data_IF_596506083015
#
_entry.id   IF_596506083015
#
_cell.length_a   1.000
_cell.length_b   1.000
_cell.length_c   1.000
_cell.angle_alpha   90.00
_cell.angle_beta   90.00
_cell.angle_gamma   90.00
#
_symmetry.space_group_name_H-M   'P 1'
#
loop_
_entity.id
_entity.type
_entity.pdbx_description
1 polymer ?
#
# COMPACT_ATOMS: atom_id res chain seq x y z
N UNK A 1 17.00 15.06 23.53
CA UNK A 1 16.89 15.61 21.95
C UNK A 1 16.93 14.87 20.83
N UNK A 2 17.81 13.81 20.82
CA UNK A 2 18.00 12.96 19.19
C UNK A 2 17.02 12.08 19.30
N UNK A 3 15.81 12.12 19.78
CA UNK A 3 14.47 10.82 19.48
C UNK A 3 13.82 11.67 18.04
N UNK A 4 13.81 13.12 18.91
CA UNK A 4 13.12 13.75 17.98
C UNK A 4 13.20 13.94 16.48
N UNK A 5 14.65 14.27 16.52
CA UNK A 5 15.37 14.32 15.24
C UNK A 5 14.83 12.87 14.23
N UNK A 6 15.55 11.96 15.17
CA UNK A 6 15.12 10.92 13.98
C UNK A 6 13.61 10.37 13.49
N UNK A 7 12.50 10.86 14.57
CA UNK A 7 11.19 10.44 14.15
C UNK A 7 11.04 11.81 13.11
N UNK A 8 11.39 12.75 13.03
CA UNK A 8 11.34 13.98 12.16
C UNK A 8 12.27 13.48 11.10
N UNK A 9 13.14 12.52 10.62
CA UNK A 9 14.20 11.98 9.39
C UNK A 9 12.78 10.88 9.13
N UNK A 10 12.46 10.29 9.52
CA UNK A 10 11.74 8.38 9.45
C UNK A 10 10.18 9.24 9.03
N UNK A 11 9.71 10.43 9.65
CA UNK A 11 8.62 10.61 8.86
C UNK A 11 8.94 11.54 7.47
N UNK A 12 9.93 12.37 7.39
CA UNK A 12 10.38 12.33 6.34
C UNK A 12 10.42 11.52 4.81
N UNK A 13 11.25 10.20 5.31
CA UNK A 13 11.10 8.80 4.80
C UNK A 13 10.29 8.60 4.06
N UNK A 14 9.29 8.93 4.82
CA UNK A 14 8.12 7.89 5.03
C UNK A 14 7.38 8.91 3.86
N UNK A 15 7.20 10.37 4.15
CA UNK A 15 6.39 10.99 3.24
C UNK A 15 6.86 10.89 1.92
N UNK A 16 8.01 10.86 1.11
CA UNK A 16 8.66 11.07 0.26
C UNK A 16 8.35 9.51 -0.56
N UNK A 17 8.24 8.10 0.22
CA UNK A 17 7.54 6.92 -0.01
C UNK A 17 6.17 7.10 -0.36
N UNK A 18 5.66 7.27 0.69
CA UNK A 18 3.76 8.04 0.16
C UNK A 18 3.72 8.81 -0.99
N UNK A 19 4.39 9.79 -0.90
CA UNK A 19 4.29 10.48 -2.34
C UNK A 19 4.47 9.96 -3.63
N UNK A 20 5.66 8.74 -3.78
CA UNK A 20 5.65 8.41 -4.74
C UNK A 20 4.70 7.13 -5.41
N UNK A 21 4.12 6.28 -4.51
CA UNK A 21 2.92 5.43 -4.21
C UNK A 21 2.17 6.15 -4.74
N UNK A 22 1.59 7.03 -4.05
CA UNK A 22 0.44 8.04 -4.50
C UNK A 22 0.80 8.18 -5.74
N UNK A 23 1.57 9.16 -6.27
CA UNK A 23 1.64 9.17 -7.77
C UNK A 23 1.46 8.12 -8.36
N UNK A 24 2.23 6.90 -8.56
CA UNK A 24 2.18 5.75 -9.44
C UNK A 24 0.73 5.27 -9.33
N UNK A 25 0.17 4.65 -7.92
CA UNK A 25 -0.79 4.24 -8.21
C UNK A 25 -1.95 5.18 -8.38
N UNK A 26 -2.18 6.90 -8.74
CA UNK A 26 -2.71 7.79 -9.19
C UNK A 26 -2.89 7.09 -10.44
N UNK A 27 -1.73 7.77 -11.23
CA UNK A 27 -2.02 7.39 -13.24
C UNK A 27 -2.44 5.64 -13.26
N UNK A 28 -1.76 5.19 -12.52
CA UNK A 28 -2.27 3.64 -12.75
C UNK A 28 -4.03 4.01 -12.60
N UNK A 29 -5.05 4.41 -11.51
CA UNK A 29 -6.12 4.31 -11.41
C UNK A 29 -6.40 4.84 -12.44
N UNK A 30 -6.46 6.26 -12.81
CA UNK A 30 -6.36 6.85 -13.99
C UNK A 30 -6.64 6.25 -14.88
N UNK A 31 -5.33 5.73 -15.46
CA UNK A 31 -5.22 4.73 -16.27
C UNK A 31 -6.55 3.99 -16.63
N UNK A 32 -6.58 2.73 -15.74
CA UNK A 32 -7.78 2.22 -15.49
C UNK A 32 -9.34 2.99 -15.69
N UNK A 33 -9.59 3.93 -15.28
CA UNK A 33 -10.71 4.61 -15.28
C UNK A 33 -11.37 4.78 -16.58
N UNK A 34 -10.19 5.43 -16.84
CA UNK A 34 -10.39 5.57 -18.70
C UNK A 34 -10.31 4.32 -19.38
N UNK A 35 -9.35 3.62 -19.38
CA UNK A 35 -9.73 2.16 -19.70
C UNK A 35 -11.14 1.15 -19.52
N UNK A 36 -11.76 1.80 -18.07
CA UNK A 36 -12.76 0.87 -18.23
C UNK A 36 -14.20 1.73 -18.90
N UNK A 37 -14.05 3.36 -18.52
CA UNK A 37 -15.32 3.96 -19.33
C UNK A 37 -15.18 4.04 -20.89
N UNK A 38 -14.33 4.12 -21.51
CA UNK A 38 -14.29 3.50 -22.95
C UNK A 38 -14.33 1.71 -23.12
N UNK A 39 -14.53 1.22 -22.10
CA UNK A 39 -14.36 -0.32 -22.27
C UNK A 39 -16.14 -0.13 -22.18
N UNK A 40 -16.70 0.57 -21.46
CA UNK A 40 -18.03 0.16 -21.56
C UNK A 40 -18.86 0.81 -22.59
N UNK A 41 -18.05 2.17 -23.07
CA UNK A 41 -18.79 2.62 -24.58
C UNK A 41 -18.46 1.58 -25.44
N UNK A 42 -17.51 1.08 -25.46
CA UNK A 42 -18.03 -0.02 -26.67
C UNK A 42 -18.24 -0.93 -26.51
N UNK A 43 -18.84 -1.82 -25.10
CA UNK A 43 -20.14 -2.43 -24.64
C UNK A 43 -21.13 -1.74 -25.55
N UNK A 44 -21.50 -1.21 -24.98
CA UNK A 44 -22.58 -0.11 -25.28
C UNK A 44 -23.01 0.01 -26.69
N UNK A 45 -21.88 0.77 -27.84
CA UNK A 45 -21.84 0.67 -28.90
C UNK A 45 -21.77 -0.84 -29.55
N UNK A 46 -21.36 -1.80 -29.02
CA UNK A 46 -21.35 -3.43 -29.79
C UNK A 46 -22.55 -3.69 -29.14
N UNK A 47 -23.76 -3.67 -28.77
CA UNK A 47 -25.27 -3.30 -28.33
C UNK A 47 -25.95 -3.04 -29.75
N UNK A 48 -25.85 -1.35 -29.32
CA UNK A 48 -26.26 -1.04 -30.86
C UNK A 48 -26.46 -1.08 -32.41
N UNK A 49 -25.03 -1.56 -32.46
CA UNK A 49 -24.39 -2.27 -33.43
C UNK A 49 -25.50 -3.85 -34.07
N UNK A 50 -25.03 -4.77 -32.90
CA UNK A 50 -25.66 -5.80 -32.64
C UNK A 50 -27.15 -5.67 -33.05
N UNK A 51 -28.21 -4.58 -32.39
CA UNK A 51 -29.33 -4.28 -32.64
C UNK A 51 -29.78 -4.09 -34.11
N UNK A 52 -28.69 -3.25 -35.00
CA UNK A 52 -29.04 -2.68 -36.13
C UNK A 52 -28.51 -3.86 -37.21
N UNK A 53 -27.97 -4.86 -36.81
CA UNK A 53 -27.16 -5.81 -38.04
C UNK A 53 -28.64 -6.65 -38.08
N UNK A 54 -29.08 -6.98 -36.75
CA UNK A 54 -30.37 -7.74 -36.67
C UNK A 54 -31.32 -7.27 -37.41
N UNK A 55 -31.94 -5.86 -37.03
CA UNK A 55 -33.31 -5.08 -37.74
C UNK A 55 -32.72 -4.86 -38.92
N UNK A 56 -31.44 -4.49 -39.29
CA UNK A 56 -31.68 -4.16 -40.66
C UNK A 56 -30.60 -4.38 -41.45
N UNK A 57 -30.50 -5.79 -41.67
CA UNK A 57 -29.42 -6.63 -42.75
C UNK A 57 -29.01 -6.30 -43.85
N UNK A 58 -29.52 -4.97 -44.74
CA UNK A 58 -29.54 -4.30 -45.28
C UNK A 58 -28.84 -3.13 -46.02
N UNK A 59 -28.68 -3.00 -44.67
CA UNK A 59 -28.10 -1.12 -44.24
C UNK A 59 -26.29 -1.54 -43.84
N UNK A 60 -26.01 -1.64 -45.12
CA UNK A 60 -24.42 -1.80 -45.07
C UNK A 60 -23.32 -0.03 -44.24
N UNK A 61 -24.43 0.93 -44.87
CA UNK A 61 -23.48 2.33 -44.38
C UNK A 61 -23.59 2.34 -42.87
N UNK A 62 -24.87 2.62 -41.61
CA UNK A 62 -25.36 2.73 -40.47
C UNK A 62 -24.06 1.41 -39.72
N UNK A 63 -24.06 0.06 -40.32
CA UNK A 63 -23.26 -1.37 -40.00
C UNK A 63 -21.91 -0.57 -40.03
N UNK A 64 -21.14 -0.04 -40.92
CA UNK A 64 -19.52 0.08 -41.20
C UNK A 64 -19.65 1.05 -40.08
N UNK A 65 -20.76 2.66 -40.05
CA UNK A 65 -20.06 3.32 -39.18
C UNK A 65 -19.83 3.31 -37.42
N UNK A 66 -21.09 2.20 -37.15
CA UNK A 66 -20.74 1.74 -35.78
C UNK A 66 -19.27 0.65 -35.04
N UNK A 67 -19.14 -0.15 -36.71
CA UNK A 67 -17.96 -0.61 -36.41
C UNK A 67 -16.43 0.40 -36.21
N UNK A 68 -16.40 0.97 -36.94
CA UNK A 68 -15.16 2.38 -36.94
C UNK A 68 -15.71 2.67 -35.30
N UNK A 69 -16.64 3.18 -34.69
CA UNK A 69 -16.54 3.63 -33.36
C UNK A 69 -16.26 2.73 -32.50
N UNK A 70 -16.57 1.69 -32.76
CA UNK A 70 -15.79 0.27 -31.50
C UNK A 70 -14.70 0.19 -31.33
N UNK A 71 -14.01 0.14 -32.46
CA UNK A 71 -12.98 -0.45 -32.63
C UNK A 71 -11.75 1.28 -32.36
N UNK A 72 -12.30 2.10 -32.33
CA UNK A 72 -11.83 3.35 -31.52
C UNK A 72 -11.52 3.15 -30.29
N UNK A 73 -13.18 2.81 -29.61
CA UNK A 73 -13.52 2.78 -28.46
C UNK A 73 -12.14 1.99 -28.07
N UNK A 74 -12.45 0.31 -28.28
CA UNK A 74 -11.48 -0.98 -28.12
C UNK A 74 -9.97 -0.47 -28.28
N UNK A 75 -9.26 0.33 -29.30
CA UNK A 75 -7.90 1.15 -28.89
C UNK A 75 -8.06 1.31 -28.03
N UNK A 76 -8.83 2.74 -27.53
CA UNK A 76 -8.24 3.98 -26.46
C UNK A 76 -8.86 2.90 -25.36
N UNK A 77 -9.73 1.64 -24.97
CA UNK A 77 -9.54 0.86 -23.85
C UNK A 77 -8.21 0.20 -23.50
N UNK A 78 -7.72 -0.15 -24.88
CA UNK A 78 -6.60 -0.98 -24.86
C UNK A 78 -5.55 -0.34 -24.50
N UNK A 79 -5.08 0.54 -24.91
CA UNK A 79 -4.40 1.84 -24.83
C UNK A 79 -4.37 1.89 -22.93
N UNK A 80 -5.55 2.60 -22.70
CA UNK A 80 -5.43 2.22 -21.23
C UNK A 80 -5.22 1.34 -20.32
N UNK A 81 -5.84 0.46 -20.65
CA UNK A 81 -5.28 -0.69 -19.87
C UNK A 81 -3.80 -1.34 -19.99
N UNK A 82 -2.74 -0.95 -21.03
CA UNK A 82 -1.63 -1.53 -21.43
C UNK A 82 -0.71 -0.59 -20.20
N UNK A 83 -1.12 0.93 -19.81
CA UNK A 83 -1.08 1.97 -19.27
C UNK A 83 -0.92 1.76 -18.49
N UNK A 84 -1.99 1.27 -17.79
CA UNK A 84 -2.86 0.74 -16.50
C UNK A 84 -1.90 -0.43 -15.65
N UNK A 85 -1.08 -1.35 -16.83
CA UNK A 85 -0.61 -2.84 -15.85
C UNK A 85 1.03 -2.17 -15.68
N UNK A 86 0.83 -0.96 -15.39
CA UNK A 86 2.42 -0.58 -14.59
C UNK A 86 3.22 -1.20 -13.76
N UNK A 87 4.56 -1.38 -14.13
CA UNK A 87 5.18 -2.40 -13.70
C UNK A 87 4.94 -2.63 -11.86
N UNK A 88 5.67 -4.41 -11.82
CA UNK A 88 5.61 -5.09 -10.29
C UNK A 88 7.07 -3.76 -9.38
N UNK A 89 6.26 -4.11 -8.05
CA UNK A 89 6.99 -3.22 -6.63
C UNK A 89 8.21 -2.52 -7.12
N UNK A 90 8.48 -1.20 -6.98
CA UNK A 90 9.16 -0.76 -7.33
C UNK A 90 10.95 -0.89 -6.08
N UNK A 91 11.97 -1.60 -6.82
CA UNK A 91 13.10 -1.83 -5.30
C UNK A 91 13.26 -0.87 -4.35
N UNK A 92 12.84 0.51 -4.40
CA UNK A 92 12.83 1.52 -3.57
C UNK A 92 11.82 1.70 -2.93
N UNK A 93 11.16 1.09 -2.80
CA UNK A 93 9.37 1.09 -2.13
C UNK A 93 9.81 -0.46 -1.25
N UNK A 94 10.51 -1.55 -1.64
CA UNK A 94 11.18 -2.63 -0.82
C UNK A 94 12.03 -1.91 -0.15
N UNK A 95 13.10 -1.51 -0.29
CA UNK A 95 13.91 -0.81 0.71
C UNK A 95 13.49 -0.16 1.69
N UNK A 96 12.82 0.24 1.25
CA UNK A 96 12.26 1.26 2.04
C UNK A 96 11.37 0.95 3.03
N UNK A 97 10.64 0.13 2.96
CA UNK A 97 9.84 -0.41 3.67
C UNK A 97 10.73 -1.60 4.78
N UNK A 98 11.83 -2.00 4.62
CA UNK A 98 12.49 -3.03 4.87
C UNK A 98 13.48 -2.12 5.85
N UNK A 99 13.58 -0.81 5.46
CA UNK A 99 14.59 0.63 6.20
C UNK A 99 13.51 0.51 7.81
N UNK A 100 12.12 0.83 7.03
CA UNK A 100 10.85 1.17 8.25
C UNK A 100 10.90 -0.15 9.23
N UNK A 101 10.83 -1.38 8.60
CA UNK A 101 10.52 -2.37 9.49
C UNK A 101 11.79 -2.52 10.61
N UNK A 102 13.03 -2.41 10.15
CA UNK A 102 14.60 -2.06 11.02
C UNK A 102 14.28 -1.21 12.01
N UNK A 103 14.17 0.39 11.67
CA UNK A 103 13.83 0.96 12.33
C UNK A 103 13.29 1.16 13.67
N UNK A 104 11.93 0.29 13.72
CA UNK A 104 10.82 -0.11 14.52
C UNK A 104 11.47 -0.88 15.50
N UNK A 105 12.05 -1.82 14.87
CA UNK A 105 12.49 -3.31 15.49
C UNK A 105 13.52 -2.11 16.45
N UNK A 106 14.50 -1.75 16.01
CA UNK A 106 15.53 -1.14 16.62
C UNK A 106 14.94 -0.29 17.76
N UNK A 107 14.18 0.72 17.79
CA UNK A 107 13.29 1.26 18.51
C UNK A 107 12.83 0.82 19.45
N UNK A 108 12.24 -0.32 19.30
CA UNK A 108 11.48 -1.57 20.35
C UNK A 108 12.68 -1.79 21.11
N UNK A 109 13.66 -2.51 20.71
CA UNK A 109 14.90 -3.17 21.39
C UNK A 109 15.28 -1.83 22.47
N UNK A 110 15.59 -1.09 22.05
CA UNK A 110 15.93 0.34 22.63
C UNK A 110 15.26 0.76 23.47
N UNK A 111 14.07 0.86 23.62
CA UNK A 111 13.01 0.85 24.54
C UNK A 111 12.79 0.10 25.47
N UNK A 112 12.94 -1.45 25.12
CA UNK A 112 13.32 -2.75 25.81
C UNK A 112 13.96 -2.16 26.43
N UNK A 113 15.56 -2.21 26.22
CA UNK A 113 16.47 -2.07 26.81
C UNK A 113 16.25 -0.97 27.83
N UNK A 114 16.11 0.10 27.97
CA UNK A 114 15.93 1.24 28.54
C UNK A 114 14.93 1.05 29.78
N UNK A 115 14.25 0.16 29.52
CA UNK A 115 12.90 0.39 30.24
C UNK A 115 13.59 -1.14 31.13
N UNK A 116 14.42 -2.16 30.63
CA UNK A 116 14.75 -3.11 31.51
C UNK A 116 15.93 -2.11 32.26
N UNK A 117 16.86 -1.88 31.98
CA UNK A 117 17.87 -0.88 32.37
C UNK A 117 16.94 -0.31 33.79
N UNK A 118 15.85 0.59 33.21
CA UNK A 118 15.27 1.28 34.19
C UNK A 118 14.82 0.34 35.23
N UNK A 119 14.03 -0.96 34.94
CA UNK A 119 13.42 -1.79 35.97
C UNK A 119 14.95 -2.03 36.67
N UNK A 120 16.11 -2.46 36.58
CA UNK A 120 17.13 -2.69 37.20
C UNK A 120 17.58 -1.97 37.77
N UNK A 121 17.89 -0.81 37.37
CA UNK A 121 18.34 0.39 38.16
C UNK A 121 17.99 1.82 39.08
N UNK A 122 16.20 1.23 38.54
CA UNK A 122 15.14 2.15 39.27
C UNK A 122 14.54 1.88 40.48
N UNK A 123 13.92 2.88 41.18
CA UNK A 123 13.63 2.58 42.77
C UNK A 123 12.58 1.33 42.65
N UNK A 124 11.67 1.25 41.68
CA UNK A 124 10.46 0.00 41.85
C UNK A 124 11.36 -0.91 41.11
N UNK A 125 12.41 -1.21 40.41
CA UNK A 125 13.02 -2.06 40.11
C UNK A 125 13.99 -3.36 41.66
N UNK A 126 14.19 -1.75 42.25
CA UNK A 126 15.19 -2.43 43.71
C UNK A 126 14.26 -2.86 44.99
N UNK A 127 13.10 -2.61 44.62
CA UNK A 127 11.58 -2.75 45.47
C UNK A 127 11.40 -4.46 45.11
N UNK A 128 10.62 -4.71 43.78
CA UNK A 128 11.10 -6.29 43.80
C UNK A 128 11.86 -7.46 44.01
N UNK A 129 13.12 -6.40 43.57
CA UNK A 129 14.60 -7.62 43.97
C UNK A 129 14.30 -7.86 45.43
N UNK A 130 14.13 -6.97 45.94
CA UNK A 130 14.38 -7.23 47.78
C UNK A 130 12.78 -8.09 48.42
N UNK A 131 11.51 -7.75 47.52
CA UNK A 131 10.38 -8.53 47.45
C UNK A 131 10.39 -10.64 47.33
N UNK A 132 11.53 -10.27 46.21
CA UNK A 132 11.59 -11.53 46.06
C UNK A 132 13.07 -12.17 46.82
N UNK A 133 13.75 -12.02 47.23
CA UNK A 133 14.62 -11.77 48.24
C UNK A 133 14.41 -12.57 49.58
N UNK A 134 13.50 -11.64 50.28
CA UNK A 134 12.14 -11.66 51.27
C UNK A 134 11.50 -12.93 51.27
N UNK A 135 11.33 -13.36 49.86
CA UNK A 135 10.59 -14.53 49.83
C UNK A 135 11.24 -15.92 50.20
N UNK A 136 12.27 -15.83 48.84
CA UNK A 136 13.05 -16.68 49.40
C UNK A 136 14.22 -17.14 50.86
N UNK A 137 14.45 -15.70 51.48
CA UNK A 137 15.07 -16.25 52.98
C UNK A 137 13.78 -16.47 53.77
N UNK A 138 12.25 -16.19 53.37
CA UNK A 138 11.15 -17.39 54.58
C UNK A 138 10.88 -18.62 53.62
N UNK A 139 11.76 -19.22 52.51
CA UNK A 139 11.23 -20.42 52.27
C UNK A 139 12.71 -20.97 52.72
N UNK A 140 14.05 -20.37 53.35
CA UNK A 140 14.88 -21.02 53.87
C UNK A 140 14.43 -21.33 55.19
N UNK A 141 14.03 -20.01 55.70
CA UNK A 141 14.03 -20.08 57.08
C UNK A 141 12.92 -21.21 58.28
N UNK A 142 12.10 -22.00 56.97
CA UNK A 142 10.71 -22.84 57.45
C UNK A 142 11.70 -24.23 57.11
N UNK A 143 12.79 -24.79 56.88
CA UNK A 143 13.39 -25.72 57.33
C UNK A 143 14.14 -25.57 58.63
#
# INVERSE_FOLDING_TARGET
MRGIELGKVAAQAELLRVKRIVRRTGTQVAAFVVAGLFGLFALAFLHVLGWEALARPDAVGPIWASVIILAVDLVIALIGLMLGRGKVADPIEIEARITRDRSLTEMRNAFALTALTAALTGPIGRRAGMALVGLIRRSVRRR
#
